data_IF_292571494113
#
_entry.id   IF_292571494113
#
_cell.length_a   1.000
_cell.length_b   1.000
_cell.length_c   1.000
_cell.angle_alpha   90.00
_cell.angle_beta   90.00
_cell.angle_gamma   90.00
#
_symmetry.space_group_name_H-M   'P 1'
#
loop_
_entity.id
_entity.type
_entity.pdbx_description
1 polymer ?
#
# COMPACT_ATOMS: atom_id res chain seq x y z
N UNK A 1 -4.03 16.97 35.49
CA UNK A 1 -5.21 16.47 34.65
C UNK A 1 -3.65 15.39 33.49
N UNK A 2 -3.98 14.33 33.73
CA UNK A 2 -2.81 13.12 33.46
C UNK A 2 -2.74 13.36 31.60
N UNK A 3 -1.53 13.83 30.95
CA UNK A 3 -1.34 13.95 29.64
C UNK A 3 -0.99 12.79 28.41
N UNK A 4 -1.04 11.10 29.96
CA UNK A 4 -1.18 10.00 29.42
C UNK A 4 -2.89 10.34 28.62
N UNK A 5 -3.73 10.39 29.02
CA UNK A 5 -5.12 10.19 28.65
C UNK A 5 -5.83 10.57 27.42
N UNK A 6 -5.12 11.00 26.79
CA UNK A 6 -6.06 11.59 25.56
C UNK A 6 -5.39 10.88 24.32
N UNK A 7 -4.64 9.29 24.14
CA UNK A 7 -4.43 8.77 23.13
C UNK A 7 -5.64 7.63 23.49
N UNK A 8 -5.05 7.25 25.40
CA UNK A 8 -6.12 6.27 25.50
C UNK A 8 -7.60 6.29 25.26
N UNK A 9 -7.64 7.50 25.47
CA UNK A 9 -9.39 8.14 24.97
C UNK A 9 -10.04 7.42 23.29
N UNK A 10 -9.23 7.68 22.67
CA UNK A 10 -9.50 7.32 20.64
C UNK A 10 -9.41 6.03 20.66
N UNK A 11 -8.56 5.09 21.76
CA UNK A 11 -8.90 3.60 21.13
C UNK A 11 -10.91 2.59 21.74
N UNK A 12 -10.99 3.21 22.65
CA UNK A 12 -12.02 2.82 23.28
C UNK A 12 -13.36 2.97 22.91
N UNK A 13 -13.78 3.46 21.47
CA UNK A 13 -14.96 3.42 21.02
C UNK A 13 -15.40 2.52 20.07
N UNK A 14 -15.05 1.20 19.69
CA UNK A 14 -15.52 0.78 18.97
C UNK A 14 -15.10 -1.52 19.76
N UNK A 15 -15.44 -1.41 20.58
CA UNK A 15 -15.41 -2.73 21.35
C UNK A 15 -17.30 -3.00 21.00
N UNK A 16 -17.42 -3.26 19.86
CA UNK A 16 -18.56 -4.63 19.77
C UNK A 16 -18.10 -5.78 19.63
N UNK A 17 -18.26 -7.03 20.45
CA UNK A 17 -18.05 -8.48 21.21
C UNK A 17 -18.36 -8.82 19.67
N UNK A 18 -17.55 -8.74 18.93
CA UNK A 18 -16.92 -9.98 17.77
C UNK A 18 -15.59 -10.78 18.12
N UNK A 19 -15.27 -12.11 18.03
CA UNK A 19 -13.59 -12.53 18.95
C UNK A 19 -12.75 -11.88 17.45
N UNK A 20 -12.48 -11.10 18.22
CA UNK A 20 -11.03 -10.52 17.37
C UNK A 20 -10.25 -11.33 16.87
N UNK A 21 -10.61 -11.16 15.23
CA UNK A 21 -9.59 -11.65 13.94
C UNK A 21 -8.38 -11.23 14.11
N UNK A 22 -8.12 -12.29 14.88
CA UNK A 22 -6.04 -11.48 14.72
C UNK A 22 -5.76 -12.08 13.40
N UNK A 23 -4.72 -11.92 12.42
CA UNK A 23 -3.92 -11.90 11.33
C UNK A 23 -2.31 -11.66 12.01
N UNK A 24 -1.31 -12.63 11.95
CA UNK A 24 0.05 -12.10 12.28
C UNK A 24 0.92 -13.56 11.65
N UNK A 25 2.09 -12.88 10.95
CA UNK A 25 3.00 -13.82 9.98
C UNK A 25 3.45 -15.06 11.67
N UNK A 26 4.20 -15.75 11.21
CA UNK A 26 4.63 -16.92 12.52
C UNK A 26 5.81 -17.74 11.97
N UNK A 27 5.85 -17.52 10.14
CA UNK A 27 7.28 -18.26 10.15
C UNK A 27 7.36 -17.67 8.31
N UNK A 28 8.68 -17.18 8.21
CA UNK A 28 9.22 -16.40 6.78
C UNK A 28 10.24 -17.55 6.54
N UNK A 29 10.16 -18.63 5.22
CA UNK A 29 11.01 -19.02 4.18
C UNK A 29 11.49 -17.92 3.22
N UNK A 30 12.89 -18.05 2.82
CA UNK A 30 13.38 -17.14 1.64
C UNK A 30 14.43 -18.34 1.51
N UNK A 31 14.30 -18.22 -0.21
CA UNK A 31 15.29 -18.51 -0.79
C UNK A 31 15.84 -18.09 -2.61
N UNK A 32 16.92 -17.42 -2.24
CA UNK A 32 17.21 -16.68 -3.50
C UNK A 32 16.39 -15.66 -3.52
N UNK A 33 16.35 -14.88 -2.58
CA UNK A 33 15.73 -13.42 -2.79
C UNK A 33 16.76 -12.40 -2.10
N UNK A 34 16.62 -11.28 -3.17
CA UNK A 34 17.78 -10.24 -2.82
C UNK A 34 19.28 -10.84 -2.45
N UNK A 35 19.38 -10.12 -1.24
CA UNK A 35 20.82 -10.65 -1.11
C UNK A 35 20.11 -11.63 0.28
N UNK A 36 19.54 -12.76 0.31
CA UNK A 36 19.11 -13.66 1.02
C UNK A 36 19.60 -15.21 0.32
N UNK A 37 20.52 -15.95 0.23
CA UNK A 37 20.94 -17.44 -0.62
C UNK A 37 19.57 -18.07 -0.19
N UNK A 38 19.70 -18.35 1.71
CA UNK A 38 18.28 -18.91 2.00
C UNK A 38 18.47 -18.05 4.03
N UNK A 39 16.70 -17.82 4.35
CA UNK A 39 16.78 -17.68 5.67
C UNK A 39 15.10 -18.50 5.56
N UNK A 40 15.00 -19.12 6.80
CA UNK A 40 14.10 -19.91 7.44
C UNK A 40 13.68 -19.87 9.27
N UNK A 41 12.75 -19.03 9.01
CA UNK A 41 12.87 -18.48 10.97
C UNK A 41 10.97 -18.38 11.39
N UNK A 42 11.07 -18.60 12.59
CA UNK A 42 10.04 -18.09 13.00
C UNK A 42 9.73 -16.72 13.37
N UNK A 43 8.69 -15.94 13.60
CA UNK A 43 8.33 -14.77 13.39
C UNK A 43 7.57 -15.25 14.94
N UNK A 44 7.83 -13.96 15.99
CA UNK A 44 6.74 -13.79 17.21
C UNK A 44 5.66 -13.18 16.68
N UNK A 45 4.59 -12.92 17.49
CA UNK A 45 3.72 -12.32 17.64
C UNK A 45 3.51 -10.97 18.34
N UNK A 46 4.59 -10.20 17.85
CA UNK A 46 4.74 -8.81 18.95
C UNK A 46 5.71 -8.12 17.63
N UNK A 47 6.14 -6.47 18.39
CA UNK A 47 7.24 -5.76 18.17
C UNK A 47 8.48 -6.70 18.06
N UNK A 48 9.08 -7.11 16.14
CA UNK A 48 10.80 -7.54 16.31
C UNK A 48 11.52 -6.16 15.74
N UNK A 49 12.56 -5.91 16.64
CA UNK A 49 13.65 -5.00 15.73
C UNK A 49 14.63 -5.54 15.08
N UNK A 50 15.18 -5.63 13.77
CA UNK A 50 16.01 -5.72 13.05
C UNK A 50 17.15 -4.78 13.07
N UNK A 51 18.28 -5.13 13.58
CA UNK A 51 19.22 -4.28 14.16
C UNK A 51 20.57 -4.79 12.85
N UNK A 52 21.42 -3.67 12.52
CA UNK A 52 22.59 -3.95 11.34
C UNK A 52 23.04 -3.41 10.92
N UNK A 53 23.86 -2.93 10.01
CA UNK A 53 24.84 -1.87 9.23
C UNK A 53 23.62 -1.62 8.61
N UNK A 54 23.91 -0.40 7.73
CA UNK A 54 23.21 -0.64 6.12
C UNK A 54 23.72 -1.12 5.31
N UNK A 55 23.00 -1.54 4.05
CA UNK A 55 22.97 -3.16 2.76
C UNK A 55 23.66 -4.47 3.54
N UNK A 56 22.92 -4.52 4.96
CA UNK A 56 22.67 -6.05 5.51
C UNK A 56 21.59 -6.82 5.07
N UNK A 57 20.62 -6.28 4.95
CA UNK A 57 19.49 -6.88 4.38
C UNK A 57 18.07 -6.56 5.03
N UNK A 58 18.22 -5.97 6.04
CA UNK A 58 16.83 -5.50 6.82
C UNK A 58 16.33 -5.02 5.91
N UNK A 59 16.05 -3.84 4.99
CA UNK A 59 14.98 -3.88 4.03
C UNK A 59 14.36 -4.60 3.03
N UNK A 60 15.44 -5.84 2.85
CA UNK A 60 14.91 -6.95 2.10
C UNK A 60 14.30 -8.02 2.52
N UNK A 61 14.57 -7.81 4.31
CA UNK A 61 13.57 -8.74 4.81
C UNK A 61 12.42 -8.47 5.06
N UNK A 62 11.85 -6.78 5.22
CA UNK A 62 10.63 -6.37 5.06
C UNK A 62 9.90 -6.01 3.89
N UNK A 63 10.93 -6.19 2.63
CA UNK A 63 10.39 -6.36 1.41
C UNK A 63 10.00 -7.56 0.88
N UNK A 64 10.44 -8.46 1.24
CA UNK A 64 9.81 -10.20 1.56
C UNK A 64 8.52 -9.91 2.16
N UNK A 65 8.21 -10.21 3.46
CA UNK A 65 7.17 -9.89 3.60
C UNK A 65 5.71 -9.00 3.00
N UNK A 66 6.37 -7.38 3.00
CA UNK A 66 5.49 -6.71 1.85
C UNK A 66 4.95 -7.49 0.74
N UNK A 67 6.40 -8.13 -0.43
CA UNK A 67 5.80 -8.93 -1.32
C UNK A 67 4.52 -10.08 -1.00
N UNK A 68 4.65 -10.52 0.03
CA UNK A 68 3.70 -11.70 -0.23
C UNK A 68 2.47 -11.04 0.37
N UNK A 69 2.64 -9.76 0.84
CA UNK A 69 0.83 -9.50 0.65
C UNK A 69 0.57 -8.27 -0.10
N UNK A 70 1.19 -7.73 -1.01
CA UNK A 70 1.14 -6.68 -2.09
C UNK A 70 1.46 -6.95 -3.91
N UNK A 71 2.47 -8.33 -3.81
CA UNK A 71 2.43 -9.22 -4.70
C UNK A 71 3.50 -8.11 -5.60
N UNK A 72 3.99 -6.97 -5.23
CA UNK A 72 4.98 -5.83 -5.85
C UNK A 72 5.79 -5.42 -4.78
N UNK A 73 6.93 -5.33 -5.11
CA UNK A 73 7.96 -4.14 -3.96
C UNK A 73 8.04 -2.77 -4.39
N UNK A 74 8.45 -2.41 -3.30
CA UNK A 74 8.29 -1.19 -2.89
C UNK A 74 9.90 -0.37 -3.42
N UNK A 75 10.99 -1.05 -3.76
CA UNK A 75 11.78 -0.72 -3.86
C UNK A 75 12.22 -0.59 -5.74
N UNK A 76 11.42 -1.49 -6.29
CA UNK A 76 11.96 -1.63 -7.54
C UNK A 76 10.24 -2.16 -8.64
N UNK A 77 10.18 -1.69 -9.88
CA UNK A 77 9.05 -1.98 -10.60
C UNK A 77 9.73 -2.93 -11.56
N UNK A 78 10.67 -3.70 -11.12
CA UNK A 78 11.42 -4.99 -12.24
C UNK A 78 11.42 -6.34 -11.59
N UNK A 79 10.14 -6.47 -10.94
CA UNK A 79 10.23 -8.07 -10.37
C UNK A 79 11.72 -9.33 -10.16
N UNK A 80 12.64 -9.09 -11.52
CA UNK A 80 13.74 -9.74 -11.80
C UNK A 80 14.35 -9.67 -11.13
N UNK A 81 14.61 -8.25 -10.12
CA UNK A 81 15.41 -7.52 -9.52
C UNK A 81 15.02 -8.33 -8.23
N UNK A 82 14.31 -9.20 -8.08
CA UNK A 82 13.78 -9.65 -6.40
C UNK A 82 14.62 -10.80 -6.24
N UNK A 83 15.07 -11.47 -7.62
CA UNK A 83 15.87 -12.77 -7.62
C UNK A 83 17.24 -12.88 -7.10
N UNK A 84 17.82 -13.19 -6.33
CA UNK A 84 19.41 -13.03 -6.21
C UNK A 84 19.87 -13.19 -7.25
N UNK A 85 20.95 -11.87 -7.03
CA UNK A 85 21.76 -11.57 -8.24
C UNK A 85 23.21 -12.64 -8.55
N UNK A 86 23.17 -13.35 -7.96
CA UNK A 86 24.60 -14.75 -8.46
C UNK A 86 23.13 -15.74 -9.07
N UNK A 87 21.89 -15.78 -7.95
CA UNK A 87 21.58 -16.84 -8.97
C UNK A 87 20.89 -16.72 -10.06
N UNK A 88 20.40 -15.03 -10.05
CA UNK A 88 19.46 -14.78 -11.67
C UNK A 88 20.38 -14.98 -12.82
N UNK A 89 22.08 -15.19 -12.48
CA UNK A 89 23.22 -15.90 -13.54
C UNK A 89 22.90 -16.84 -14.36
N UNK A 90 22.14 -17.90 -13.06
CA UNK A 90 21.89 -18.90 -14.17
C UNK A 90 21.07 -19.16 -15.23
N UNK A 91 21.10 -19.65 -16.43
CA UNK A 91 20.00 -19.94 -17.38
C UNK A 91 18.18 -20.39 -16.57
N UNK A 92 18.19 -21.10 -15.57
CA UNK A 92 17.10 -21.22 -14.85
C UNK A 92 17.67 -20.79 -13.44
N UNK A 93 16.72 -20.01 -13.13
CA UNK A 93 16.89 -19.38 -11.49
C UNK A 93 15.73 -19.03 -11.03
N UNK A 94 15.67 -19.33 -9.56
CA UNK A 94 14.50 -19.70 -8.71
C UNK A 94 14.67 -18.64 -7.46
N UNK A 95 13.82 -17.57 -7.25
CA UNK A 95 13.42 -16.97 -6.12
C UNK A 95 12.21 -17.64 -5.10
N UNK A 96 12.32 -17.88 -4.32
CA UNK A 96 11.28 -18.74 -3.39
C UNK A 96 10.75 -17.71 -2.11
N UNK A 97 9.69 -17.18 -1.63
CA UNK A 97 8.96 -16.63 -0.63
C UNK A 97 8.09 -17.35 -0.11
N UNK A 98 7.93 -17.90 1.08
CA UNK A 98 6.38 -18.44 1.94
C UNK A 98 6.53 -18.07 3.17
N UNK A 99 5.08 -17.29 3.29
CA UNK A 99 4.64 -16.91 4.61
C UNK A 99 3.98 -18.10 4.69
N UNK A 100 4.37 -18.47 6.51
CA UNK A 100 3.37 -18.79 7.06
C UNK A 100 2.60 -18.26 7.79
N UNK A 101 0.85 -18.23 8.08
CA UNK A 101 0.50 -17.08 8.55
C UNK A 101 -0.54 -17.68 9.53
N UNK A 102 -1.12 -16.73 10.95
CA UNK A 102 -2.61 -17.22 11.21
C UNK A 102 -3.40 -16.08 11.02
N UNK A 103 -4.89 -16.37 10.26
CA UNK A 103 -5.75 -15.76 9.88
C UNK A 103 -7.29 -16.33 10.83
N UNK A 104 -7.33 -15.37 12.32
CA UNK A 104 -8.51 -15.73 12.94
C UNK A 104 -8.01 -17.16 13.06
N UNK A 105 -8.76 -18.26 13.70
CA UNK A 105 -8.15 -19.79 13.76
C UNK A 105 -7.78 -20.60 13.00
N UNK A 106 -7.50 -20.23 11.58
CA UNK A 106 -6.88 -20.43 10.55
C UNK A 106 -5.41 -20.69 10.32
N UNK A 107 -4.64 -21.54 10.42
CA UNK A 107 -2.99 -21.29 9.75
C UNK A 107 -3.52 -21.60 7.93
N UNK A 108 -2.64 -20.54 7.60
CA UNK A 108 -2.47 -20.43 6.11
C UNK A 108 -1.17 -20.71 5.41
N UNK A 109 -0.76 -21.22 4.69
CA UNK A 109 0.48 -21.11 3.91
C UNK A 109 0.50 -20.10 2.49
N UNK A 110 0.97 -19.25 2.21
CA UNK A 110 1.00 -18.43 1.22
C UNK A 110 2.73 -18.64 0.20
N UNK A 111 2.73 -19.37 -0.89
CA UNK A 111 4.21 -19.43 -1.36
C UNK A 111 4.40 -18.15 -2.53
N UNK A 112 5.26 -17.52 -3.25
CA UNK A 112 5.53 -17.18 -4.38
C UNK A 112 6.91 -17.37 -5.07
N UNK A 113 6.55 -17.65 -6.32
CA UNK A 113 7.63 -18.44 -6.84
C UNK A 113 8.22 -17.30 -7.89
N UNK A 114 9.65 -16.92 -8.11
CA UNK A 114 10.13 -15.70 -9.31
C UNK A 114 10.58 -17.16 -10.35
N UNK A 115 10.37 -17.68 -11.03
CA UNK A 115 11.27 -18.01 -11.65
C UNK A 115 11.30 -17.61 -13.04
N UNK A 116 12.71 -17.42 -13.24
CA UNK A 116 13.41 -16.97 -14.76
C UNK A 116 14.02 -18.49 -15.04
N UNK A 117 13.24 -17.93 -16.84
CA UNK A 117 13.25 -18.87 -17.57
C UNK A 117 13.88 -18.02 -19.41
N UNK A 118 14.48 -18.95 -19.84
CA UNK A 118 15.35 -18.45 -20.91
C UNK A 118 14.27 -18.49 -22.06
N UNK A 119 15.05 -17.12 -22.31
CA UNK A 119 13.90 -16.92 -23.84
C UNK A 119 15.05 -16.07 -24.83
N UNK A 120 14.91 -17.08 -26.09
CA UNK A 120 15.88 -16.76 -27.40
C UNK A 120 17.08 -17.05 -26.58
N UNK A 121 17.85 -16.25 -27.66
CA UNK A 121 19.66 -16.89 -27.16
C UNK A 121 20.34 -15.54 -26.02
N UNK A 122 19.55 -14.73 -25.65
CA UNK A 122 20.02 -14.20 -24.58
C UNK A 122 19.25 -13.40 -23.60
N UNK A 123 17.65 -13.50 -23.58
CA UNK A 123 16.64 -13.20 -23.17
C UNK A 123 16.11 -14.12 -22.13
N UNK A 124 15.82 -13.23 -20.22
CA UNK A 124 15.11 -14.32 -19.82
C UNK A 124 13.76 -13.48 -19.61
N UNK A 125 12.81 -14.27 -19.21
CA UNK A 125 11.49 -14.23 -19.17
C UNK A 125 10.96 -14.28 -17.34
N UNK A 126 10.45 -13.87 -16.60
CA UNK A 126 10.13 -13.92 -15.03
C UNK A 126 8.41 -14.27 -15.15
N UNK A 127 8.27 -15.36 -15.09
CA UNK A 127 7.24 -15.89 -14.51
C UNK A 127 6.99 -15.54 -13.21
N UNK A 128 5.38 -15.66 -12.69
CA UNK A 128 5.08 -15.58 -11.02
C UNK A 128 4.62 -16.63 -10.60
N UNK A 129 4.67 -17.41 -9.77
CA UNK A 129 3.24 -18.40 -9.43
C UNK A 129 3.07 -18.32 -7.63
N UNK A 130 1.52 -18.11 -7.47
CA UNK A 130 1.45 -18.30 -6.40
C UNK A 130 0.42 -19.47 -6.19
N UNK A 131 0.96 -19.86 -5.14
CA UNK A 131 0.28 -20.81 -4.14
C UNK A 131 -0.09 -20.16 -3.11
N UNK A 132 -1.70 -20.74 -3.00
CA UNK A 132 -2.37 -20.54 -1.44
C UNK A 132 -2.98 -21.95 -1.11
N UNK A 133 -2.27 -22.29 0.36
CA UNK A 133 -2.43 -23.33 1.05
C UNK A 133 -2.08 -24.67 0.30
N UNK A 134 -0.74 -24.68 -0.78
CA UNK A 134 -0.44 -25.62 -1.14
C UNK A 134 -1.40 -25.80 -3.20
N UNK A 135 -2.59 -24.98 -3.06
CA UNK A 135 -3.13 -24.77 -4.29
C UNK A 135 -2.31 -23.45 -5.08
N UNK A 136 -2.61 -23.45 -6.48
CA UNK A 136 -1.75 -22.70 -7.51
C UNK A 136 -3.29 -22.06 -7.44
N UNK A 137 -2.71 -20.24 -7.56
CA UNK A 137 -4.38 -19.38 -7.88
C UNK A 137 -4.18 -18.39 -8.63
N UNK A 138 -4.65 -17.60 -9.08
CA UNK A 138 -4.19 -16.45 -9.68
C UNK A 138 -4.34 -15.14 -8.34
N UNK A 139 -3.53 -13.81 -8.57
CA UNK A 139 -2.83 -12.99 -8.07
C UNK A 139 -4.21 -12.90 -7.64
N UNK A 140 -5.57 -12.15 -8.48
CA UNK A 140 -6.84 -11.14 -7.70
C UNK A 140 -7.50 -11.99 -7.15
N UNK A 141 -7.16 -13.68 -6.42
CA UNK A 141 -7.96 -14.86 -5.46
C UNK A 141 -7.19 -14.52 -4.32
N UNK A 142 -5.61 -14.24 -4.54
CA UNK A 142 -4.78 -14.26 -2.93
C UNK A 142 -4.53 -12.93 -2.64
N UNK A 143 -4.70 -11.84 -3.32
CA UNK A 143 -4.38 -10.34 -2.97
C UNK A 143 -5.36 -10.02 -1.67
N UNK A 144 -4.67 -9.40 -0.41
CA UNK A 144 -5.82 -9.86 0.87
C UNK A 144 -6.26 -10.49 1.41
N UNK A 145 -5.72 -12.00 1.48
CA UNK A 145 -5.68 -12.92 2.19
C UNK A 145 -4.50 -12.21 3.50
N UNK A 146 -3.55 -12.55 3.14
CA UNK A 146 -2.37 -12.04 3.53
C UNK A 146 -1.95 -10.39 3.83
N UNK A 147 -2.06 -9.11 4.69
CA UNK A 147 -2.45 -7.74 5.05
C UNK A 147 -0.99 -7.49 5.13
N UNK A 148 -0.07 -6.25 4.45
CA UNK A 148 1.00 -5.62 5.27
C UNK A 148 0.78 -4.08 4.97
N UNK A 149 1.03 -3.21 5.78
CA UNK A 149 0.79 -2.22 5.74
C UNK A 149 2.68 -2.01 5.66
N UNK A 150 3.29 -1.27 4.75
CA UNK A 150 5.01 -0.76 5.07
C UNK A 150 5.19 0.90 4.74
N UNK A 151 5.85 1.25 5.68
CA UNK A 151 6.26 2.62 6.06
C UNK A 151 7.58 2.98 6.00
N UNK A 152 8.39 3.12 4.61
CA UNK A 152 9.70 3.73 4.20
C UNK A 152 9.66 5.06 3.93
N UNK A 153 10.86 5.96 4.15
CA UNK A 153 11.04 7.38 3.93
C UNK A 153 10.50 7.78 2.57
N UNK A 154 10.88 6.65 1.27
CA UNK A 154 10.78 7.53 0.08
C UNK A 154 9.11 7.29 0.25
N UNK A 155 8.48 7.16 0.55
CA UNK A 155 7.01 7.16 0.43
C UNK A 155 6.11 8.69 0.53
N UNK A 156 7.57 9.20 1.04
CA UNK A 156 6.87 11.02 0.88
C UNK A 156 6.63 11.21 -0.70
N UNK A 157 7.12 10.38 -1.78
CA UNK A 157 6.39 10.18 -3.08
C UNK A 157 5.10 10.10 -3.54
N UNK A 158 4.21 10.11 -2.58
CA UNK A 158 2.23 9.89 -2.34
C UNK A 158 2.53 11.29 -2.40
N UNK A 159 3.03 11.63 -1.42
CA UNK A 159 2.80 13.35 -1.02
C UNK A 159 3.41 14.28 -2.14
N UNK A 160 4.54 14.30 -2.46
CA UNK A 160 5.11 15.02 -3.32
C UNK A 160 5.01 14.99 -4.80
N UNK A 161 5.22 13.68 -4.91
CA UNK A 161 5.34 13.17 -6.39
C UNK A 161 3.99 13.00 -7.43
N UNK A 162 4.15 12.43 -8.27
CA UNK A 162 2.93 12.89 -9.72
C UNK A 162 1.45 12.14 -9.13
N UNK A 163 0.24 12.11 -9.58
CA UNK A 163 -0.95 11.31 -9.79
C UNK A 163 -0.63 9.92 -9.64
N UNK A 164 0.59 9.31 -10.31
CA UNK A 164 0.63 8.07 -10.71
C UNK A 164 1.24 7.30 -9.36
N UNK A 165 1.67 7.87 -8.17
CA UNK A 165 2.35 7.51 -6.95
C UNK A 165 1.20 7.35 -5.99
N UNK A 166 0.30 7.99 -6.08
CA UNK A 166 -1.07 8.33 -5.05
C UNK A 166 -2.01 7.41 -5.82
N UNK A 167 -2.39 6.89 -7.48
CA UNK A 167 -2.90 6.04 -7.53
C UNK A 167 -2.38 4.94 -7.46
N UNK A 168 -1.50 4.55 -7.42
CA UNK A 168 -0.46 3.67 -6.62
C UNK A 168 -0.91 2.84 -5.75
N UNK A 169 -0.38 4.20 -4.74
CA UNK A 169 -1.03 3.73 -3.36
C UNK A 169 -2.28 3.20 -2.92
N UNK A 170 -3.43 3.79 -3.73
CA UNK A 170 -4.77 3.82 -3.42
C UNK A 170 -5.30 2.42 -4.16
N UNK A 171 -4.51 1.86 -5.28
CA UNK A 171 -4.85 0.26 -6.03
C UNK A 171 -4.10 -0.26 -4.93
N UNK A 172 -3.37 -0.38 -4.36
CA UNK A 172 -2.82 -1.13 -2.94
C UNK A 172 -3.73 -1.43 -2.26
N UNK A 173 -3.67 0.02 -1.47
CA UNK A 173 -4.62 -0.29 -0.28
C UNK A 173 -5.83 -0.92 -0.03
N UNK A 174 -6.30 -0.60 -1.16
CA UNK A 174 -7.94 -1.03 -2.19
C UNK A 174 -7.64 -2.61 -2.08
N UNK A 175 -6.63 -2.94 -3.26
CA UNK A 175 -6.84 -4.65 -3.34
C UNK A 175 -6.44 -5.34 -2.44
N UNK A 176 -5.71 -5.01 -1.39
CA UNK A 176 -5.38 -5.64 0.18
C UNK A 176 -7.22 -5.98 1.12
N UNK A 177 -7.72 -4.57 0.78
CA UNK A 177 -8.99 -4.69 2.13
C UNK A 177 -10.28 -4.79 1.19
N UNK A 178 -10.32 -4.84 -0.15
CA UNK A 178 -11.62 -4.93 -0.96
C UNK A 178 -11.99 -6.36 -1.88
N UNK A 179 -12.57 -7.51 -1.65
CA UNK A 179 -12.51 -8.52 -2.56
C UNK A 179 -12.97 -8.11 -4.20
N UNK A 180 -12.41 -9.21 -4.91
CA UNK A 180 -12.46 -8.32 -6.11
C UNK A 180 -12.06 -6.94 -6.95
N UNK A 181 -11.34 -6.10 -6.15
CA UNK A 181 -10.93 -4.79 -6.73
C UNK A 181 -9.53 -4.91 -7.62
N UNK A 182 -8.74 -6.03 -7.10
CA UNK A 182 -7.43 -6.25 -7.93
C UNK A 182 -7.82 -7.02 -9.26
N UNK A 183 -9.19 -7.87 -9.17
CA UNK A 183 -10.16 -8.03 -10.57
C UNK A 183 -10.82 -7.18 -11.55
N UNK A 184 -11.08 -6.19 -10.76
CA UNK A 184 -11.73 -5.10 -11.42
C UNK A 184 -10.56 -4.13 -12.35
N UNK A 185 -9.45 -3.93 -11.53
CA UNK A 185 -8.55 -3.11 -11.97
C UNK A 185 -8.04 -3.87 -13.20
N UNK A 186 -7.50 -5.14 -13.23
CA UNK A 186 -7.25 -5.76 -14.56
C UNK A 186 -8.08 -6.06 -15.41
N UNK A 187 -9.40 -5.99 -15.74
CA UNK A 187 -10.48 -6.21 -15.94
C UNK A 187 -10.38 -4.26 -17.02
N UNK A 188 -10.04 -3.28 -15.97
CA UNK A 188 -10.32 -2.29 -16.71
C UNK A 188 -9.06 -1.87 -17.39
N UNK A 189 -8.14 -1.96 -17.21
CA UNK A 189 -6.64 -2.18 -17.85
C UNK A 189 -6.44 -2.94 -19.01
N UNK A 190 -7.09 -3.92 -18.77
CA UNK A 190 -7.09 -4.50 -20.11
C UNK A 190 -7.88 -4.08 -21.38
N UNK A 191 -9.01 -3.57 -20.65
CA UNK A 191 -9.87 -2.99 -22.03
C UNK A 191 -9.90 -1.58 -21.74
N UNK A 192 -8.98 -0.86 -21.35
CA UNK A 192 -8.44 0.67 -21.58
C UNK A 192 -7.05 0.35 -22.77
N UNK A 193 -6.02 -0.52 -22.46
CA UNK A 193 -5.76 -1.09 -23.75
C UNK A 193 -6.30 -1.43 -24.79
N UNK A 194 -6.91 -2.15 -25.29
CA UNK A 194 -7.53 -2.19 -26.57
C UNK A 194 -8.45 -1.40 -27.03
N UNK A 195 -8.81 -0.74 -25.78
CA UNK A 195 -10.17 0.60 -26.45
C UNK A 195 -8.89 1.55 -27.17
N UNK A 196 -7.51 1.85 -26.64
CA UNK A 196 -6.59 2.83 -26.90
C UNK A 196 -6.51 2.01 -28.14
N UNK A 197 -5.92 1.25 -28.66
CA UNK A 197 -5.99 0.31 -29.72
C UNK A 197 -6.70 0.86 -31.03
N UNK A 198 -7.97 0.96 -30.34
CA UNK A 198 -8.77 0.58 -31.12
C UNK A 198 -8.84 2.57 -31.74
N UNK A 199 -8.89 3.25 -30.44
CA UNK A 199 -8.43 5.03 -31.02
C UNK A 199 -7.54 5.00 -31.55
N UNK A 200 -6.55 4.37 -31.42
CA UNK A 200 -5.30 5.18 -32.36
C UNK A 200 -5.90 4.33 -33.98
N UNK A 201 -6.06 3.25 -33.89
CA UNK A 201 -6.17 2.82 -35.64
C UNK A 201 -7.09 3.69 -36.40
N UNK A 202 -9.12 4.29 -35.25
CA UNK A 202 -9.88 5.35 -35.56
C UNK A 202 -9.08 6.88 -36.38
N UNK A 203 -8.19 6.89 -35.53
CA UNK A 203 -7.32 8.42 -35.38
C UNK A 203 -6.78 7.93 -37.22
N UNK A 204 -6.08 6.63 -37.18
CA UNK A 204 -5.04 6.78 -38.05
C UNK A 204 -5.47 6.17 -39.65
N UNK A 205 -6.62 5.47 -39.47
CA UNK A 205 -7.27 4.59 -40.86
C UNK A 205 -8.44 5.37 -41.19
N UNK A 206 -9.17 5.73 -40.48
CA UNK A 206 -10.73 6.15 -39.94
C UNK A 206 -11.21 4.41 -39.96
N UNK A 207 -12.80 4.28 -40.48
CA UNK A 207 -13.52 3.37 -39.89
C UNK A 207 -14.63 3.22 -38.71
N UNK A 208 -15.14 2.07 -38.63
CA UNK A 208 -16.82 2.19 -38.24
C UNK A 208 -15.94 2.71 -36.61
N UNK A 209 -16.64 3.48 -35.85
CA UNK A 209 -16.69 3.88 -34.37
C UNK A 209 -17.93 2.85 -33.81
N UNK A 210 -18.68 2.48 -34.12
CA UNK A 210 -19.36 1.41 -33.37
C UNK A 210 -18.76 0.21 -32.38
N UNK A 211 -17.44 0.02 -33.28
CA UNK A 211 -16.90 -0.84 -32.59
C UNK A 211 -16.18 -0.49 -31.11
N UNK A 212 -16.64 0.78 -30.46
CA UNK A 212 -16.41 1.44 -29.01
C UNK A 212 -16.76 1.26 -28.38
N UNK A 213 -18.31 0.74 -28.49
CA UNK A 213 -19.44 0.75 -27.91
C UNK A 213 -18.88 -0.55 -26.45
N UNK A 214 -18.74 -1.53 -27.14
CA UNK A 214 -18.03 -2.32 -26.39
C UNK A 214 -17.28 -2.36 -25.21
N UNK A 215 -15.58 -1.82 -25.94
CA UNK A 215 -15.06 -1.32 -25.03
C UNK A 215 -15.44 -0.09 -23.90
N UNK A 216 -16.20 0.76 -24.65
CA UNK A 216 -16.71 1.99 -23.76
C UNK A 216 -17.78 0.99 -22.91
N UNK A 217 -18.47 0.11 -23.12
CA UNK A 217 -19.54 0.08 -21.54
C UNK A 217 -18.35 -0.87 -20.42
N UNK A 218 -17.02 -1.69 -21.57
CA UNK A 218 -16.53 -2.83 -19.75
C UNK A 218 -15.64 -1.78 -19.54
N UNK A 219 -15.05 -0.56 -19.75
CA UNK A 219 -14.34 0.55 -19.08
C UNK A 219 -15.08 0.98 -18.43
N UNK A 220 -16.58 1.46 -18.58
CA UNK A 220 -17.62 1.85 -17.55
C UNK A 220 -17.90 1.37 -16.16
N UNK A 221 -18.63 0.21 -16.64
CA UNK A 221 -18.89 -0.92 -15.66
C UNK A 221 -17.53 -0.99 -15.08
N UNK A 222 -16.24 -1.40 -15.14
CA UNK A 222 -15.21 -1.76 -14.07
C UNK A 222 -14.83 -0.29 -13.78
N UNK A 223 -15.10 1.02 -14.27
CA UNK A 223 -14.01 1.92 -13.84
C UNK A 223 -15.07 2.51 -13.20
N UNK A 224 -16.55 2.88 -12.98
CA UNK A 224 -17.26 2.78 -11.97
C UNK A 224 -17.20 2.04 -10.77
N UNK A 225 -16.97 0.51 -10.43
CA UNK A 225 -16.76 0.13 -9.61
C UNK A 225 -15.54 0.73 -8.27
N UNK A 226 -14.51 1.26 -9.62
CA UNK A 226 -12.87 1.82 -8.88
C UNK A 226 -13.29 2.91 -8.62
N UNK A 227 -14.06 4.25 -8.95
CA UNK A 227 -14.25 5.48 -8.93
C UNK A 227 -15.37 4.81 -7.64
N UNK A 228 -16.19 3.91 -7.17
CA UNK A 228 -17.04 4.36 -5.94
C UNK A 228 -16.13 3.62 -4.65
N UNK A 229 -15.47 2.74 -4.80
CA UNK A 229 -14.20 2.14 -4.03
C UNK A 229 -13.42 3.09 -3.15
N UNK A 230 -12.84 4.20 -4.28
CA UNK A 230 -12.05 4.93 -4.29
C UNK A 230 -12.67 6.59 -3.47
N UNK A 231 -14.18 6.60 -4.05
CA UNK A 231 -14.64 7.65 -2.91
C UNK A 231 -14.88 7.25 -1.78
N UNK A 232 -15.30 6.32 -1.79
CA UNK A 232 -15.50 5.43 -0.28
C UNK A 232 -14.52 5.14 0.68
N UNK A 233 -13.39 4.99 0.38
CA UNK A 233 -12.05 4.95 0.81
C UNK A 233 -11.26 6.04 1.37
N UNK A 234 -11.56 7.13 0.21
CA UNK A 234 -10.88 8.07 0.85
C UNK A 234 -11.43 8.79 1.65
N UNK A 235 -13.05 9.02 1.63
CA UNK A 235 -13.60 9.57 2.73
C UNK A 235 -13.28 8.79 4.10
N UNK A 236 -12.87 7.63 4.06
CA UNK A 236 -12.91 7.24 5.39
C UNK A 236 -11.49 6.94 5.93
N UNK A 237 -10.44 6.93 5.07
CA UNK A 237 -9.00 7.43 4.91
C UNK A 237 -8.77 8.34 5.76
N UNK A 238 -10.01 9.64 5.10
CA UNK A 238 -9.86 11.27 5.09
C UNK A 238 -9.84 11.24 6.70
N UNK A 239 -10.77 10.93 7.30
CA UNK A 239 -11.38 11.35 8.75
C UNK A 239 -10.18 10.23 9.75
N UNK A 240 -9.81 9.52 9.36
CA UNK A 240 -9.25 8.88 10.29
C UNK A 240 -7.40 9.74 10.22
N UNK A 241 -7.47 9.80 9.52
CA UNK A 241 -5.64 10.55 9.00
C UNK A 241 -5.93 12.09 9.42
N UNK A 242 -7.22 12.57 9.37
CA UNK A 242 -7.14 14.26 9.75
C UNK A 242 -7.32 13.90 11.47
N UNK A 243 -7.84 13.32 11.89
CA UNK A 243 -7.71 12.99 13.17
C UNK A 243 -6.42 13.02 14.11
N UNK A 244 -5.64 11.84 13.37
CA UNK A 244 -4.49 11.46 13.25
C UNK A 244 -3.37 12.80 13.15
N UNK A 245 -3.56 13.34 12.39
CA UNK A 245 -2.36 14.35 11.86
C UNK A 245 -3.05 15.57 13.27
N UNK A 246 -4.07 15.72 13.08
CA UNK A 246 -4.20 16.89 14.44
C UNK A 246 -3.87 16.75 15.70
N UNK A 247 -3.65 15.47 15.94
CA UNK A 247 -2.75 14.91 17.34
C UNK A 247 -1.38 15.19 17.01
N UNK A 248 -0.98 14.82 16.19
CA UNK A 248 0.76 15.04 15.80
C UNK A 248 1.09 16.75 15.59
N UNK A 249 -0.11 17.08 15.24
CA UNK A 249 0.66 18.93 15.10
C UNK A 249 0.02 19.37 16.23
N UNK A 250 -0.26 19.11 17.23
CA UNK A 250 -0.36 19.42 18.54
C UNK A 250 -1.80 20.62 18.16
N UNK A 251 -2.74 20.05 17.10
CA UNK A 251 -4.05 20.99 17.02
C UNK A 251 -3.91 22.27 16.39
N UNK A 252 -3.10 22.27 15.35
CA UNK A 252 -2.16 23.46 14.79
C UNK A 252 -2.87 23.47 13.02
N UNK A 253 -3.35 21.83 12.83
CA UNK A 253 -3.44 21.61 11.52
C UNK A 253 -4.63 20.75 10.95
N UNK A 254 -5.16 20.92 10.16
CA UNK A 254 -6.19 20.67 9.72
C UNK A 254 -6.04 19.84 8.25
N UNK A 255 -5.80 18.72 8.59
CA UNK A 255 -5.55 17.22 6.82
C UNK A 255 -6.53 17.34 5.81
N UNK A 256 -6.18 17.44 4.93
CA UNK A 256 -7.58 17.09 4.03
C UNK A 256 -7.12 16.36 2.91
N UNK A 257 -7.90 15.40 2.20
CA UNK A 257 -7.86 14.59 1.19
C UNK A 257 -8.73 14.50 0.58
N UNK A 258 -8.11 14.97 -1.00
CA UNK A 258 -9.30 15.84 -1.89
C UNK A 258 -9.58 14.67 -3.07
N UNK A 259 -10.35 13.95 -3.14
CA UNK A 259 -10.01 13.03 -4.08
C UNK A 259 -10.51 13.31 -5.34
N UNK A 260 -10.14 13.69 -6.61
CA UNK A 260 -10.92 14.70 -7.71
C UNK A 260 -10.53 13.24 -8.87
N UNK A 261 -11.55 12.73 -8.98
CA UNK A 261 -11.92 11.51 -10.17
C UNK A 261 -11.72 12.36 -11.65
N UNK A 262 -11.07 11.99 -12.76
CA UNK A 262 -11.23 12.72 -14.03
C UNK A 262 -12.86 12.70 -14.69
N UNK A 263 -13.84 11.27 -14.33
CA UNK A 263 -15.04 11.52 -14.45
C UNK A 263 -15.64 11.68 -12.96
N UNK A 264 -15.90 12.84 -12.70
CA UNK A 264 -16.84 13.51 -11.62
C UNK A 264 -18.49 13.44 -11.69
N UNK A 265 -19.02 11.84 -11.14
CA UNK A 265 -20.16 12.03 -11.49
C UNK A 265 -20.90 13.39 -10.54
N UNK A 266 -20.99 14.04 -9.74
CA UNK A 266 -21.46 15.38 -9.09
C UNK A 266 -21.75 16.45 -10.35
N UNK A 267 -23.10 17.08 -10.61
CA UNK A 267 -23.00 18.19 -11.43
C UNK A 267 -22.07 18.95 -10.89
N UNK A 268 -21.41 19.18 -12.07
CA UNK A 268 -20.74 20.91 -11.82
C UNK A 268 -22.05 21.78 -11.77
N UNK A 269 -21.58 22.99 -10.61
CA UNK A 269 -22.89 24.08 -11.48
C UNK A 269 -22.43 24.96 -12.22
N UNK A 270 -23.56 25.21 -13.17
CA UNK A 270 -22.98 25.75 -14.52
C UNK A 270 -22.46 27.20 -14.50
N UNK A 271 -23.01 27.96 -13.03
CA UNK A 271 -22.76 29.45 -12.78
C UNK A 271 -22.18 29.62 -11.39
N UNK A 272 -21.57 28.49 -10.43
CA UNK A 272 -21.07 29.41 -9.30
C UNK A 272 -19.61 29.41 -9.73
N UNK A 273 -19.34 30.76 -9.24
CA UNK A 273 -17.91 31.71 -8.90
C UNK A 273 -17.73 30.84 -7.24
N UNK A 274 -16.64 29.47 -7.85
CA UNK A 274 -16.51 28.25 -6.74
C UNK A 274 -15.68 29.03 -5.42
N UNK A 275 -16.65 29.78 -5.13
CA UNK A 275 -15.74 29.93 -3.75
C UNK A 275 -15.34 28.75 -2.92
N UNK A 276 -13.71 28.53 -2.88
CA UNK A 276 -13.38 27.53 -2.62
C UNK A 276 -13.62 27.67 -1.13
N UNK A 277 -14.87 26.63 -0.69
CA UNK A 277 -15.06 26.04 0.71
C UNK A 277 -14.80 24.79 0.66
N UNK A 278 -13.63 25.10 2.05
CA UNK A 278 -12.56 24.20 2.27
C UNK A 278 -13.53 23.08 2.80
N UNK A 279 -14.59 22.57 2.14
CA UNK A 279 -15.67 21.26 2.25
C UNK A 279 -15.38 20.00 1.65
N UNK A 280 -14.85 19.03 2.25
CA UNK A 280 -14.94 18.09 1.06
C UNK A 280 -16.17 17.66 0.26
N UNK A 281 -16.47 17.71 -1.29
CA UNK A 281 -17.43 17.07 -1.83
C UNK A 281 -18.00 15.82 -1.15
N UNK A 282 -19.13 15.96 -0.47
CA UNK A 282 -19.91 14.81 -0.36
C UNK A 282 -20.43 13.69 -1.32
N UNK A 283 -19.94 12.54 -1.27
CA UNK A 283 -19.81 11.99 -2.59
C UNK A 283 -20.97 10.54 -2.13
N UNK A 284 -21.01 10.20 -1.06
CA UNK A 284 -21.70 9.15 -0.31
C UNK A 284 -23.11 8.50 -0.54
N UNK A 285 -23.57 9.38 -1.28
CA UNK A 285 -25.06 9.06 -1.98
C UNK A 285 -25.10 8.65 -3.21
N UNK A 286 -23.91 8.40 -4.24
CA UNK A 286 -23.84 8.33 -5.18
C UNK A 286 -23.76 6.60 -5.27
N UNK A 287 -24.57 6.29 -6.37
CA UNK A 287 -24.61 4.74 -7.01
C UNK A 287 -23.89 4.61 -7.57
N UNK A 288 -23.65 2.91 -8.17
CA UNK A 288 -22.47 2.18 -8.46
C UNK A 288 -22.96 2.57 -10.38
N UNK A 289 -24.81 2.27 -10.34
CA UNK A 289 -25.19 2.71 -11.72
C UNK A 289 -25.76 3.95 -12.27
N UNK A 290 -25.64 5.49 -11.38
CA UNK A 290 -25.81 5.93 -11.00
C UNK A 290 -24.11 7.11 -12.22
N UNK A 291 -23.12 6.34 -11.57
CA UNK A 291 -21.74 6.51 -11.59
C UNK A 291 -21.83 5.76 -13.02
N UNK A 292 -21.78 4.62 -13.67
CA UNK A 292 -21.91 4.07 -14.34
C UNK A 292 -22.14 4.43 -15.78
N UNK A 293 -23.49 4.60 -15.59
CA UNK A 293 -24.41 5.52 -16.94
C UNK A 293 -24.08 6.81 -17.12
N UNK A 294 -23.73 7.78 -16.39
CA UNK A 294 -23.34 8.72 -16.54
C UNK A 294 -21.93 9.23 -16.91
N UNK A 295 -21.11 7.99 -16.31
CA UNK A 295 -19.69 8.13 -17.34
C UNK A 295 -19.65 7.70 -18.62
N UNK A 296 -20.85 6.38 -18.94
CA UNK A 296 -20.64 5.81 -20.42
C UNK A 296 -21.52 7.17 -21.17
N UNK A 297 -22.01 8.15 -20.50
CA UNK A 297 -22.81 9.15 -21.09
C UNK A 297 -21.15 10.21 -21.40
N UNK A 298 -20.36 10.51 -21.08
CA UNK A 298 -19.44 11.28 -20.86
C UNK A 298 -18.64 11.00 -21.60
N UNK A 299 -18.30 9.45 -21.79
CA UNK A 299 -17.81 8.80 -22.76
C UNK A 299 -17.88 9.34 -24.73
N UNK A 300 -19.23 9.50 -24.91
CA UNK A 300 -19.87 9.56 -25.90
C UNK A 300 -19.95 10.81 -26.13
N UNK A 301 -19.88 11.78 -25.70
CA UNK A 301 -19.40 13.33 -25.47
C UNK A 301 -18.07 13.85 -25.93
N UNK A 302 -17.13 13.12 -25.30
CA UNK A 302 -15.54 13.16 -25.62
C UNK A 302 -14.80 12.33 -26.69
N UNK A 303 -15.71 11.80 -27.51
CA UNK A 303 -15.90 10.26 -27.99
C UNK A 303 -14.64 10.80 -29.42
N UNK A 304 -15.34 12.08 -30.13
CA UNK A 304 -14.78 12.86 -31.35
C UNK A 304 -13.13 13.18 -30.70
N UNK A 305 -13.34 13.71 -29.91
CA UNK A 305 -12.01 14.26 -29.09
C UNK A 305 -10.93 13.19 -29.21
N UNK A 306 -11.04 12.16 -28.42
CA UNK A 306 -10.69 10.79 -27.57
C UNK A 306 -10.05 9.74 -29.25
N UNK A 307 -10.84 10.27 -29.89
CA UNK A 307 -10.58 9.55 -31.64
C UNK A 307 -9.52 10.36 -32.27
N UNK A 308 -9.68 11.59 -32.26
CA UNK A 308 -8.39 12.24 -32.45
C UNK A 308 -6.83 12.41 -31.81
N UNK A 309 -7.46 12.17 -30.45
CA UNK A 309 -6.14 11.98 -29.84
C UNK A 309 -5.15 10.76 -29.71
N UNK A 310 -6.16 9.39 -29.81
CA UNK A 310 -5.97 8.49 -30.30
C UNK A 310 -6.15 7.76 -28.84
N UNK A 311 -6.34 8.19 -27.72
CA UNK A 311 -6.23 8.09 -26.27
C UNK A 311 -7.40 8.27 -25.25
N UNK A 312 -7.78 7.37 -24.72
CA UNK A 312 -8.80 7.53 -23.59
C UNK A 312 -8.24 8.42 -22.46
N UNK A 313 -9.14 9.75 -22.11
CA UNK A 313 -9.13 11.05 -21.50
C UNK A 313 -10.14 10.97 -20.14
N UNK A 314 -11.24 10.39 -20.23
CA UNK A 314 -11.43 10.03 -19.11
C UNK A 314 -11.66 8.65 -18.51
N UNK A 315 -11.88 8.49 -16.86
CA UNK A 315 -11.73 7.40 -15.97
C UNK A 315 -10.67 7.49 -15.17
N UNK A 316 -10.90 6.22 -14.06
CA UNK A 316 -9.96 5.90 -12.99
C UNK A 316 -7.95 6.16 -13.06
N UNK A 317 -8.05 5.82 -14.70
CA UNK A 317 -6.36 5.85 -14.74
C UNK A 317 -6.43 7.37 -14.99
N UNK A 318 -6.84 8.01 -14.53
CA UNK A 318 -6.62 9.81 -15.27
C UNK A 318 -6.73 10.47 -13.55
N UNK A 319 -7.34 9.61 -12.44
CA UNK A 319 -7.59 10.15 -11.10
C UNK A 319 -6.66 10.80 -10.51
N UNK A 320 -6.89 11.77 -9.85
CA UNK A 320 -5.81 12.58 -9.05
C UNK A 320 -6.68 12.43 -7.54
N UNK A 321 -5.67 12.17 -6.49
CA UNK A 321 -5.61 13.04 -5.26
C UNK A 321 -4.39 13.61 -4.45
N UNK A 322 -5.24 14.35 -4.11
CA UNK A 322 -4.32 16.33 -3.10
C UNK A 322 -4.54 15.63 -1.64
N UNK A 323 -3.43 16.00 -1.14
CA UNK A 323 -2.97 16.49 0.38
C UNK A 323 -2.73 17.69 1.14
N UNK A 324 -3.28 18.35 1.50
CA UNK A 324 -3.47 19.80 2.05
C UNK A 324 -3.56 19.58 3.39
N UNK A 325 -2.34 20.57 4.03
CA UNK A 325 -2.89 21.22 5.08
C UNK A 325 -3.22 22.50 5.13
N UNK A 326 -3.89 23.22 5.95
CA UNK A 326 -5.35 24.69 6.20
C UNK A 326 -4.85 25.15 4.97
N UNK A 327 -5.56 24.23 4.09
CA UNK A 327 -5.83 24.73 1.95
C UNK A 327 -4.59 25.08 1.65
N UNK A 328 -3.29 24.76 2.34
CA UNK A 328 -2.69 24.67 1.18
C UNK A 328 -1.98 23.36 0.64
N UNK A 329 -1.69 23.22 -0.34
CA UNK A 329 -1.65 21.71 -1.10
C UNK A 329 -0.20 21.91 -0.25
N UNK A 330 -0.25 20.49 -0.29
CA UNK A 330 1.40 19.57 0.12
C UNK A 330 2.52 19.73 -0.86
N UNK A 331 2.15 18.97 -2.09
CA UNK A 331 2.53 18.25 -3.17
C UNK A 331 3.49 19.72 -3.99
N UNK A 332 2.85 21.08 -3.71
CA UNK A 332 3.14 22.17 -4.66
C UNK A 332 4.29 23.08 -3.16
N UNK A 333 3.85 23.15 -1.83
CA UNK A 333 3.91 24.08 -1.15
C UNK A 333 4.35 23.71 0.41
N UNK A 334 4.62 21.74 0.60
CA UNK A 334 4.55 21.40 1.52
C UNK A 334 5.80 21.54 2.27
N UNK A 335 6.58 22.01 3.33
CA UNK A 335 7.63 22.03 4.21
C UNK A 335 7.69 20.10 4.31
N UNK A 336 9.15 19.64 4.32
CA UNK A 336 9.69 18.16 4.94
C UNK A 336 8.84 17.42 6.32
N UNK A 337 8.43 18.85 6.89
CA UNK A 337 7.95 18.74 8.29
C UNK A 337 6.81 17.59 8.04
N UNK A 338 6.02 18.63 7.36
CA UNK A 338 4.27 19.00 7.01
C UNK A 338 4.28 17.49 6.26
N UNK A 339 5.33 17.33 4.93
CA UNK A 339 4.72 15.88 4.27
C UNK A 339 4.94 14.67 5.07
N UNK A 340 5.94 14.73 5.74
CA UNK A 340 6.83 13.70 6.66
C UNK A 340 5.18 13.16 8.01
N UNK A 341 4.75 14.39 8.36
CA UNK A 341 3.68 14.56 9.39
C UNK A 341 2.64 13.93 8.75
N UNK A 342 2.26 14.21 7.67
CA UNK A 342 1.48 13.52 6.22
C UNK A 342 1.22 12.41 6.06
N UNK A 343 2.51 11.76 5.97
CA UNK A 343 3.03 10.60 5.75
C UNK A 343 2.77 9.53 6.91
N UNK A 344 3.45 10.16 8.18
CA UNK A 344 2.47 9.42 8.85
C UNK A 344 1.28 9.13 9.31
N UNK A 345 0.31 10.36 9.61
CA UNK A 345 -0.89 10.07 9.47
C UNK A 345 -1.37 9.40 8.72
N UNK A 346 -1.37 9.01 7.46
CA UNK A 346 -2.05 8.79 6.29
C UNK A 346 -1.33 7.24 6.43
N UNK A 347 -0.50 6.57 6.92
CA UNK A 347 -0.12 5.16 6.89
C UNK A 347 -0.65 4.66 8.43
N UNK A 348 -1.11 5.49 9.44
CA UNK A 348 -1.41 5.25 10.72
C UNK A 348 -2.93 4.91 10.27
N UNK A 349 -3.84 6.13 9.61
CA UNK A 349 -5.19 5.72 9.01
C UNK A 349 -5.04 4.69 8.42
N UNK A 350 -4.13 4.26 7.61
CA UNK A 350 -4.36 3.49 6.43
C UNK A 350 -4.45 1.79 7.24
N UNK A 351 -3.70 1.60 8.38
CA UNK A 351 -3.49 0.37 9.42
C UNK A 351 -5.02 0.49 10.22
N UNK A 352 -6.03 1.65 10.43
CA UNK A 352 -7.15 1.52 11.12
C UNK A 352 -7.92 1.16 10.48
N UNK A 353 -8.04 1.82 9.11
CA UNK A 353 -9.18 1.58 7.88
C UNK A 353 -9.02 0.26 7.55
N UNK A 354 -7.81 -0.42 7.55
CA UNK A 354 -7.38 -1.88 7.04
C UNK A 354 -8.06 -2.48 7.87
N UNK A 355 -8.06 -2.47 9.43
CA UNK A 355 -8.48 -3.27 10.82
C UNK A 355 -9.90 -3.10 10.52
N UNK A 356 -10.69 -1.61 10.84
CA UNK A 356 -12.28 -1.56 10.43
C UNK A 356 -12.52 -2.21 9.68
N UNK A 357 -12.24 -2.58 7.92
CA UNK A 357 -12.87 -3.26 6.80
C UNK A 357 -12.75 -4.59 7.12
N UNK A 358 -11.30 -5.36 7.42
CA UNK A 358 -11.32 -6.61 7.30
C UNK A 358 -11.44 -7.31 8.58
N UNK A 359 -11.46 -6.42 9.49
CA UNK A 359 -11.53 -6.86 11.18
C UNK A 359 -10.64 -7.68 11.63
N UNK A 360 -9.33 -7.46 10.77
CA UNK A 360 -8.28 -7.98 11.38
C UNK A 360 -6.90 -6.65 11.30
N UNK A 361 -6.02 -6.71 11.96
CA UNK A 361 -4.88 -6.26 11.89
C UNK A 361 -3.92 -6.52 10.84
N UNK A 362 -3.38 -5.48 10.18
CA UNK A 362 -2.34 -5.79 9.10
C UNK A 362 -1.01 -5.73 9.72
N UNK A 363 -0.04 -6.64 9.36
CA UNK A 363 1.19 -6.67 9.93
C UNK A 363 2.10 -5.56 9.33
N UNK A 364 2.49 -4.94 10.52
CA UNK A 364 3.28 -3.32 10.35
C UNK A 364 4.74 -3.80 9.83
N UNK A 365 5.33 -2.95 9.01
CA UNK A 365 6.64 -2.82 8.46
C UNK A 365 6.95 -1.41 8.58
N UNK A 366 8.11 -0.90 9.04
CA UNK A 366 8.91 0.26 9.60
C UNK A 366 10.31 0.05 8.99
N UNK A 367 10.76 0.89 7.95
CA UNK A 367 12.19 0.83 7.51
C UNK A 367 12.66 1.78 7.95
N UNK A 368 13.63 2.05 8.92
CA UNK A 368 14.52 3.25 9.60
C UNK A 368 13.12 4.19 9.69
N UNK A 369 12.20 4.73 9.81
CA UNK A 369 11.30 5.86 10.19
C UNK A 369 12.00 6.65 11.15
N UNK A 370 12.39 5.90 11.96
CA UNK A 370 12.30 6.18 13.41
C UNK A 370 13.31 7.50 13.62
N UNK A 371 14.28 7.38 12.45
CA UNK A 371 15.71 8.38 12.42
C UNK A 371 14.70 9.14 11.77
N UNK A 372 13.82 9.65 10.74
CA UNK A 372 13.75 10.87 9.83
C UNK A 372 11.97 11.63 10.86
N UNK A 373 12.14 11.08 12.21
CA UNK A 373 11.26 12.05 13.09
C UNK A 373 11.69 12.59 14.24
N UNK A 374 10.98 13.44 14.14
CA UNK A 374 11.50 14.16 15.88
C UNK A 374 10.86 13.25 17.09
N UNK A 375 11.96 14.05 17.93
CA UNK A 375 11.84 12.80 19.62
C UNK A 375 9.87 12.67 19.73
N UNK A 376 9.48 13.67 19.62
CA UNK A 376 7.84 13.89 19.82
C UNK A 376 6.97 12.73 19.01
N UNK A 377 7.47 13.01 17.52
CA UNK A 377 6.55 11.95 16.44
C UNK A 377 6.88 10.63 16.94
N UNK A 378 8.15 10.31 16.88
CA UNK A 378 8.93 9.30 17.41
C UNK A 378 8.39 8.95 18.51
N UNK A 379 7.81 9.14 19.96
CA UNK A 379 7.31 8.88 21.10
C UNK A 379 6.14 8.21 20.79
N UNK A 380 5.22 9.09 19.86
CA UNK A 380 3.59 8.90 19.85
C UNK A 380 3.37 7.85 19.06
N UNK A 381 4.61 7.76 17.61
CA UNK A 381 4.72 6.54 17.17
C UNK A 381 5.15 5.03 18.19
N UNK A 382 5.71 5.19 18.64
CA UNK A 382 6.32 4.10 19.56
C UNK A 382 5.06 3.54 20.48
N UNK A 383 4.33 4.72 21.68
CA UNK A 383 3.09 4.46 21.99
C UNK A 383 2.20 3.75 20.74
N UNK A 384 2.31 4.22 19.79
CA UNK A 384 0.95 3.19 19.41
C UNK A 384 1.58 2.11 18.95
N UNK A 385 2.77 1.69 18.36
CA UNK A 385 3.33 0.55 18.23
C UNK A 385 2.62 -0.87 19.20
N UNK A 386 2.98 -0.10 20.64
CA UNK A 386 2.61 -0.79 21.80
C UNK A 386 1.08 -1.52 21.75
N UNK A 387 0.05 -0.97 20.54
CA UNK A 387 -1.15 -1.62 20.70
C UNK A 387 -1.55 -2.45 19.11
N UNK A 388 -0.17 -2.41 18.81
CA UNK A 388 -0.22 -3.17 17.56
C UNK A 388 -0.14 -5.00 17.82
N UNK A 389 -1.21 -5.64 16.88
CA UNK A 389 -0.67 -7.28 16.89
C UNK A 389 0.55 -7.37 16.69
N UNK A 390 1.33 -7.06 15.54
CA UNK A 390 2.55 -7.37 14.98
C UNK A 390 3.45 -6.24 14.20
N UNK A 391 4.31 -5.94 14.73
CA UNK A 391 5.53 -4.73 13.79
C UNK A 391 6.57 -5.48 13.59
N UNK A 392 7.04 -5.32 11.95
CA UNK A 392 8.38 -5.58 11.85
C UNK A 392 9.56 -4.54 11.65
N UNK A 393 10.58 -3.86 12.76
CA UNK A 393 11.26 -2.60 12.48
C UNK A 393 12.09 -2.86 12.41
N UNK A 394 13.01 -2.01 11.17
CA UNK A 394 14.56 -2.01 10.99
C UNK A 394 15.19 -0.82 11.65
N UNK A 395 16.22 -0.52 12.23
CA UNK A 395 17.66 0.38 12.54
C UNK A 395 18.70 0.05 12.29
N UNK A 396 19.65 0.86 12.77
CA UNK A 396 20.85 0.67 13.09
C UNK A 396 21.21 1.54 14.07
N UNK A 397 20.35 2.29 14.79
CA UNK A 397 20.72 3.07 16.48
C UNK A 397 19.35 2.44 17.37
N UNK A 398 19.48 1.82 18.37
CA UNK A 398 18.32 1.39 19.59
C UNK A 398 18.30 2.11 20.30
N UNK A 399 19.22 3.37 20.35
CA UNK A 399 19.08 4.64 20.92
C UNK A 399 18.02 5.06 20.47
N UNK A 400 17.20 4.75 19.61
CA UNK A 400 15.94 6.11 18.86
C UNK A 400 14.76 5.36 19.79
N UNK A 401 15.02 4.08 20.12
CA UNK A 401 13.80 3.58 20.89
C UNK A 401 14.10 3.62 22.24
N UNK A 402 13.04 3.91 23.11
CA UNK A 402 13.12 3.70 24.76
C UNK A 402 13.48 2.80 25.35
N UNK A 403 14.21 2.44 26.29
CA UNK A 403 14.57 1.29 26.73
C UNK A 403 13.31 0.15 27.29
N UNK A 404 12.64 0.96 28.13
CA UNK A 404 11.01 0.21 28.04
C UNK A 404 10.79 -0.57 26.62
N UNK A 405 10.20 0.23 25.51
CA UNK A 405 10.18 -0.58 24.78
C UNK A 405 11.09 -1.39 23.98
N UNK A 406 12.35 -1.40 23.88
CA UNK A 406 13.36 -2.49 23.77
C UNK A 406 13.04 -3.83 24.66
N UNK A 407 13.34 -3.48 25.62
CA UNK A 407 12.87 -4.76 27.06
C UNK A 407 11.93 -5.70 25.95
N UNK A 408 10.82 -5.31 25.83
CA UNK A 408 9.36 -5.56 25.42
C UNK A 408 9.58 -5.96 24.16
N UNK A 409 10.44 -5.91 22.91
CA UNK A 409 10.89 -6.47 21.70
C UNK A 409 11.71 -7.13 22.01
N UNK A 410 11.04 -7.78 20.63
CA UNK A 410 12.59 -9.21 20.14
C UNK A 410 13.62 -8.54 19.34
N UNK A 411 14.98 -8.42 19.31
CA UNK A 411 15.68 -8.06 18.62
C UNK A 411 16.47 -9.12 18.31
N UNK A 412 17.02 -8.40 16.57
CA UNK A 412 17.40 -9.52 16.12
C UNK A 412 18.54 -8.94 14.88
N UNK A 413 19.96 -9.19 14.86
CA UNK A 413 21.22 -9.27 14.25
C UNK A 413 20.61 -9.60 12.83
N UNK A 414 21.15 -8.42 12.05
CA UNK A 414 20.96 -8.51 10.25
C UNK A 414 22.39 -8.39 10.02
N UNK A 415 22.97 -9.36 9.52
CA UNK A 415 24.50 -9.27 9.08
C UNK A 415 24.42 -10.17 7.75
N UNK A 416 25.03 -9.84 6.49
CA UNK A 416 25.52 -10.17 5.52
C UNK A 416 24.19 -11.31 5.18
N UNK A 417 22.94 -11.01 4.69
CA UNK A 417 21.95 -11.94 4.72
C UNK A 417 21.81 -13.20 5.34
N UNK A 418 22.11 -12.79 6.72
CA UNK A 418 21.77 -13.42 7.81
C UNK A 418 21.75 -12.80 9.04
N UNK A 419 20.07 -13.76 9.56
CA UNK A 419 19.65 -12.84 10.71
C UNK A 419 19.79 -14.03 11.84
N UNK A 420 20.29 -13.20 12.95
CA UNK A 420 20.51 -14.01 14.02
C UNK A 420 19.10 -13.44 15.32
N UNK A 421 18.82 -14.26 15.96
CA UNK A 421 17.90 -13.55 17.10
C UNK A 421 18.91 -13.70 18.43
N UNK A 422 19.09 -12.16 19.03
CA UNK A 422 19.66 -11.72 19.75
C UNK A 422 18.66 -12.10 21.22
N UNK A 423 17.37 -12.37 21.26
CA UNK A 423 16.97 -12.38 22.58
C UNK A 423 15.91 -11.04 22.74
N UNK A 424 15.46 -10.91 23.93
CA UNK A 424 14.81 -10.03 24.41
C UNK A 424 15.69 -8.94 25.13
N UNK A 425 15.35 -7.52 24.86
CA UNK A 425 16.11 -6.56 25.50
C UNK A 425 17.96 -6.43 25.69
N UNK A 426 18.31 -7.40 24.59
CA UNK A 426 19.91 -7.79 24.39
C UNK A 426 20.13 -6.50 23.37
N UNK A 427 21.58 -6.03 23.86
CA UNK A 427 22.15 -5.33 22.75
C UNK A 427 23.70 -5.70 22.29
N UNK A 428 24.12 -5.52 21.01
CA UNK A 428 25.21 -6.25 20.45
C UNK A 428 26.44 -6.32 21.83
N UNK A 429 26.27 -5.49 22.39
CA UNK A 429 27.58 -4.85 23.54
C UNK A 429 27.27 -5.96 24.86
N UNK A 430 26.10 -6.89 24.52
CA UNK A 430 25.84 -7.74 25.77
C UNK A 430 25.88 -9.05 25.35
N UNK A 431 26.16 -9.45 23.86
CA UNK A 431 26.66 -10.70 23.06
C UNK A 431 28.22 -10.37 22.82
N UNK A 432 28.50 -9.77 22.93
CA UNK A 432 30.24 -9.94 23.10
C UNK A 432 31.37 -10.37 24.62
N UNK A 433 30.07 -10.58 25.51
CA UNK A 433 30.61 -10.93 26.85
C UNK A 433 30.39 -12.30 27.17
N UNK A 434 29.30 -13.16 26.18
CA UNK A 434 29.27 -14.35 26.47
C UNK A 434 29.88 -15.32 25.26
#
# INVERSE_FOLDING_TARGET
MDKQTVLHRFIRVYLCSSVAKFMYLTHLSLTNFRNFARLDMDIPRRVVLLVGSNAQGKTSFLEAVYFLAAFTSFQTHVDRQLVNFVEAKNPLAVGRLVAEYRRGPSAHRLEVRLVLEPVGVNGQRLRKEILLDGVKRPLAEVIGHFNAVIFVPQMTQIIEGGPEERRRYLNLALAQTIPSYAQTLNEYSQALTQRNALLKLLNERGGDQSQLAFWDETITRSGASIILARITAVQEIEKLAARVHHSLTRQQEVLRLNYLPAYDPLPRPERQIAMPLNTPLDRSMLTLEEIQQGFLQRLGQVRSEEIARGVTTLGPHRDELRFQANGIDLSDYGSRGQVRTTLLALKLAEIEWMKARTGQWPVLLLDEVLAELDAQRRADLLAYLENIEQALLTTTDLKLFSPGFVEKAETWEVESGTVRVMGRGTTRKDAEKD
#
